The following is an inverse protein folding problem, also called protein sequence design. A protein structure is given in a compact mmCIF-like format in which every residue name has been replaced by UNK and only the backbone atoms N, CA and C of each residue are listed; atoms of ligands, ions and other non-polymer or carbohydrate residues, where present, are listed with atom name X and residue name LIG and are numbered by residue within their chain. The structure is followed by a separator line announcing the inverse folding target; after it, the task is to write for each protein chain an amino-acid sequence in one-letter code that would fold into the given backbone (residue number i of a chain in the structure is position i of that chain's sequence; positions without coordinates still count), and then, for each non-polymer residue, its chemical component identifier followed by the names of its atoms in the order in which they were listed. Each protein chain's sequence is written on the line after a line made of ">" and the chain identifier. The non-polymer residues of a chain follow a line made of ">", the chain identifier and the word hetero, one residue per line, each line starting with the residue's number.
data_IF_918980770915
#
_entry.id   IF_918980770915
#
_cell.length_a   1.000
_cell.length_b   1.000
_cell.length_c   1.000
_cell.angle_alpha   90.00
_cell.angle_beta   90.00
_cell.angle_gamma   90.00
#
_symmetry.space_group_name_H-M   'P 1'
#
loop_
_entity.id
_entity.type
_entity.pdbx_description
1 polymer ?
#
# COMPACT_ATOMS: atom_id res chain seq x y z
N UNK A 1 -6.01 -14.27 -11.78
CA UNK A 1 -6.15 -14.83 -10.86
C UNK A 1 -7.07 -16.18 -10.82
N UNK A 2 -6.93 -17.28 -10.47
CA UNK A 2 -8.10 -18.02 -10.56
C UNK A 2 -8.11 -19.01 -8.94
N UNK A 3 -8.79 -19.62 -8.99
CA UNK A 3 -9.47 -20.20 -6.97
C UNK A 3 -8.12 -21.13 -7.23
N UNK A 4 -7.55 -21.85 -8.32
CA UNK A 4 -6.51 -22.83 -7.68
C UNK A 4 -4.67 -22.05 -7.77
N UNK A 5 -4.86 -20.70 -7.72
CA UNK A 5 -4.51 -19.82 -7.43
C UNK A 5 -3.78 -19.33 -5.78
N UNK A 6 -5.39 -19.53 -5.17
CA UNK A 6 -5.53 -18.98 -3.82
C UNK A 6 -4.29 -19.70 -2.89
N UNK A 7 -3.51 -18.75 -1.99
CA UNK A 7 -2.08 -19.01 -1.44
C UNK A 7 -1.12 -19.17 -2.14
N UNK A 8 -1.00 -18.86 -3.42
CA UNK A 8 0.30 -18.68 -4.07
C UNK A 8 0.40 -17.05 -4.00
N UNK A 9 2.09 -17.10 -4.61
CA UNK A 9 2.32 -15.71 -4.83
C UNK A 9 1.64 -14.63 -5.81
N UNK A 10 0.95 -13.54 -5.46
CA UNK A 10 0.25 -12.78 -6.74
C UNK A 10 1.74 -12.33 -7.77
N UNK A 11 2.60 -11.63 -7.37
CA UNK A 11 3.81 -11.45 -8.48
C UNK A 11 4.00 -12.65 -9.37
N UNK A 12 4.49 -13.83 -8.64
CA UNK A 12 4.36 -15.06 -9.73
C UNK A 12 3.09 -15.25 -10.43
N UNK A 13 2.32 -15.51 -9.97
CA UNK A 13 1.34 -15.87 -10.67
C UNK A 13 1.10 -14.98 -11.67
N UNK A 14 1.22 -13.73 -11.37
CA UNK A 14 1.15 -12.93 -12.37
C UNK A 14 1.94 -12.62 -13.82
N UNK A 15 3.02 -12.77 -13.25
CA UNK A 15 3.73 -12.99 -14.57
C UNK A 15 3.69 -14.02 -15.28
N UNK A 16 3.65 -15.22 -14.49
CA UNK A 16 3.33 -16.31 -15.47
C UNK A 16 1.97 -16.81 -16.57
N UNK A 17 0.93 -15.99 -16.06
CA UNK A 17 -0.05 -15.70 -16.41
C UNK A 17 -0.38 -14.60 -17.84
N UNK A 18 0.64 -13.72 -17.82
CA UNK A 18 0.91 -12.79 -18.92
C UNK A 18 1.96 -13.55 -19.32
N UNK A 19 3.21 -13.64 -19.39
CA UNK A 19 3.64 -14.65 -20.46
C UNK A 19 3.37 -15.25 -20.91
N UNK A 20 1.81 -16.40 -20.62
CA UNK A 20 1.82 -17.56 -21.10
C UNK A 20 0.66 -16.50 -22.37
N UNK A 21 0.09 -15.58 -22.09
CA UNK A 21 -0.78 -15.02 -23.04
C UNK A 21 -0.28 -14.08 -24.25
N UNK A 22 0.57 -13.66 -23.84
CA UNK A 22 1.44 -12.76 -24.95
C UNK A 22 2.89 -13.25 -25.21
N UNK A 23 2.92 -13.29 -26.04
CA UNK A 23 4.22 -13.91 -26.88
C UNK A 23 5.71 -13.02 -26.54
N UNK A 24 6.64 -12.83 -26.79
CA UNK A 24 7.93 -11.89 -26.77
C UNK A 24 7.67 -11.25 -25.48
N UNK A 25 7.12 -11.17 -24.40
CA UNK A 25 6.98 -10.72 -22.94
C UNK A 25 8.06 -11.20 -22.14
N UNK A 26 9.08 -10.57 -21.56
CA UNK A 26 9.52 -11.35 -20.43
C UNK A 26 9.42 -10.33 -19.00
N UNK A 27 8.78 -11.59 -18.04
CA UNK A 27 8.30 -10.70 -16.69
C UNK A 27 9.00 -11.50 -15.77
N UNK A 28 9.94 -10.63 -14.80
CA UNK A 28 10.81 -11.38 -14.11
C UNK A 28 9.90 -10.67 -12.23
N UNK A 29 9.02 -11.62 -11.90
CA UNK A 29 8.10 -11.46 -10.15
C UNK A 29 9.64 -11.36 -9.37
N UNK A 30 8.77 -10.24 -8.24
CA UNK A 30 9.31 -10.48 -6.99
C UNK A 30 8.53 -10.33 -5.71
N UNK A 31 8.16 -11.64 -5.72
CA UNK A 31 7.46 -11.82 -4.19
C UNK A 31 8.17 -11.82 -2.95
N UNK A 32 7.92 -10.36 -2.67
CA UNK A 32 8.80 -9.24 -1.76
C UNK A 32 7.86 -8.12 -1.33
N UNK A 33 8.20 -7.80 -0.12
CA UNK A 33 8.01 -6.02 0.08
C UNK A 33 8.59 -5.13 -1.12
N UNK A 34 8.35 -3.97 -1.35
CA UNK A 34 9.02 -2.90 -2.03
C UNK A 34 10.65 -2.33 -0.94
N UNK A 35 10.44 -2.56 0.28
CA UNK A 35 11.43 -2.02 1.16
C UNK A 35 12.48 -2.80 1.23
N UNK A 36 12.27 -4.40 1.00
CA UNK A 36 13.18 -5.39 0.62
C UNK A 36 14.48 -5.43 0.33
N UNK A 37 14.21 -4.75 -0.79
CA UNK A 37 15.26 -4.57 -2.21
C UNK A 37 15.43 -3.07 -1.59
N UNK A 38 17.06 -3.00 -2.02
CA UNK A 38 18.70 -1.95 -1.62
C UNK A 38 18.07 -1.21 -3.01
N UNK A 39 18.77 0.06 -2.65
CA UNK A 39 18.39 1.11 -3.41
C UNK A 39 19.25 0.23 -5.12
N UNK A 40 20.01 0.05 -5.24
CA UNK A 40 20.70 -0.44 -6.30
C UNK A 40 19.38 -1.44 -7.55
N UNK A 41 18.62 -2.18 -6.98
CA UNK A 41 17.57 -2.71 -7.45
C UNK A 41 16.70 -1.23 -8.29
N UNK A 42 16.14 -0.38 -7.59
CA UNK A 42 15.54 0.90 -8.48
C UNK A 42 16.39 1.41 -9.50
N UNK A 43 17.63 1.34 -9.18
CA UNK A 43 18.73 2.29 -9.99
C UNK A 43 18.57 1.66 -11.51
N UNK A 44 18.31 0.25 -11.74
CA UNK A 44 18.54 -0.05 -12.92
C UNK A 44 16.72 -0.15 -14.13
N UNK A 45 15.99 0.49 -13.46
CA UNK A 45 14.36 1.06 -14.28
C UNK A 45 14.73 2.12 -14.42
N UNK A 46 14.17 2.26 -15.92
CA UNK A 46 14.24 3.63 -16.55
C UNK A 46 12.71 4.49 -16.43
N UNK A 47 11.62 3.91 -15.68
CA UNK A 47 10.43 3.94 -15.37
C UNK A 47 9.98 3.36 -14.39
N UNK A 48 8.77 3.72 -13.44
CA UNK A 48 8.53 3.19 -12.17
C UNK A 48 6.71 3.17 -12.57
N UNK A 49 6.15 1.90 -12.57
CA UNK A 49 4.70 2.40 -12.40
C UNK A 49 4.34 1.87 -11.42
N UNK A 50 3.33 2.59 -10.35
CA UNK A 50 2.48 2.22 -8.97
C UNK A 50 1.04 2.00 -9.46
N UNK A 51 0.52 0.68 -8.51
CA UNK A 51 -0.90 0.60 -8.22
C UNK A 51 -0.40 -0.02 -7.00
N UNK A 52 0.10 0.72 -5.57
CA UNK A 52 0.01 0.85 -4.42
C UNK A 52 -1.29 1.05 -3.91
N UNK A 53 -1.34 0.44 -3.05
CA UNK A 53 -2.53 0.25 -2.00
C UNK A 53 -2.10 1.29 -0.48
N UNK A 54 -1.17 1.53 -0.28
CA UNK A 54 -1.12 2.74 0.98
C UNK A 54 -0.79 3.50 0.53
N UNK A 55 -0.20 4.62 1.76
CA UNK A 55 0.19 6.14 1.74
C UNK A 55 1.59 6.23 1.88
N UNK A 56 1.99 4.86 2.93
CA UNK A 56 3.39 4.90 3.75
C UNK A 56 4.37 4.42 2.19
N UNK A 57 3.63 3.41 1.41
CA UNK A 57 4.58 2.52 0.41
C UNK A 57 4.79 3.92 -0.66
N UNK A 58 4.00 4.77 -0.79
CA UNK A 58 3.76 5.66 -1.70
C UNK A 58 4.94 6.18 -1.65
N UNK A 59 5.02 6.69 -0.26
CA UNK A 59 5.77 8.04 -0.05
C UNK A 59 7.36 7.56 -0.07
N UNK A 60 7.71 6.00 0.56
CA UNK A 60 8.88 5.27 0.25
C UNK A 60 9.45 5.21 -0.77
N UNK A 61 8.99 5.04 -2.07
CA UNK A 61 9.07 4.72 -3.50
C UNK A 61 9.40 6.12 -3.98
N UNK A 62 8.35 6.92 -3.49
CA UNK A 62 8.67 8.65 -4.06
C UNK A 62 10.43 9.14 -3.32
N UNK A 63 10.51 8.56 -2.06
CA UNK A 63 11.85 8.99 -1.37
C UNK A 63 12.93 8.21 -2.17
N UNK A 64 12.68 7.13 -2.95
CA UNK A 64 13.71 5.99 -3.24
C UNK A 64 13.92 6.58 -4.53
N UNK A 65 12.89 7.15 -5.35
CA UNK A 65 13.05 7.73 -6.61
C UNK A 65 13.78 9.12 -6.74
N UNK A 66 13.00 9.76 -5.47
CA UNK A 66 13.76 11.20 -5.42
C UNK A 66 15.10 11.61 -5.24
N UNK A 67 15.84 10.18 -4.43
CA UNK A 67 16.91 10.49 -3.76
C UNK A 67 18.02 9.69 -4.51
N UNK A 68 17.75 9.43 -5.78
CA UNK A 68 18.72 9.07 -7.44
C UNK A 68 18.98 10.61 -7.72
N UNK A 69 18.26 11.57 -7.71
CA UNK A 69 18.38 12.74 -8.26
C UNK A 69 19.82 13.59 -8.09
N UNK A 70 20.99 13.66 -9.23
CA UNK A 70 21.54 14.55 -9.52
C UNK A 70 21.18 15.76 -9.75
N UNK A 71 21.94 16.50 -9.92
CA UNK A 71 22.33 17.98 -10.65
C UNK A 71 23.45 18.76 -10.94
N UNK A 72 23.68 18.86 -11.97
CA UNK A 72 24.47 19.61 -12.42
C UNK A 72 25.26 20.81 -12.58
N UNK A 73 26.48 21.43 -12.86
CA UNK A 73 26.94 22.73 -12.41
C UNK A 73 26.02 23.92 -12.45
N UNK A 74 25.09 23.84 -13.20
CA UNK A 74 24.36 24.94 -13.55
C UNK A 74 22.56 24.46 -12.96
N UNK A 75 22.67 23.43 -12.09
CA UNK A 75 21.79 23.53 -10.98
C UNK A 75 20.24 22.76 -12.06
N UNK A 76 20.64 21.90 -13.02
CA UNK A 76 19.71 21.75 -14.00
C UNK A 76 19.79 19.40 -13.54
N UNK A 77 18.73 19.19 -13.11
CA UNK A 77 18.68 17.24 -13.57
C UNK A 77 19.57 17.12 -14.24
N UNK A 78 20.39 16.07 -13.88
CA UNK A 78 21.32 15.09 -14.81
C UNK A 78 20.04 13.94 -15.01
N UNK A 79 19.66 14.02 -16.38
CA UNK A 79 18.05 13.37 -16.58
C UNK A 79 18.76 11.80 -16.74
N UNK A 80 19.81 11.25 -16.63
CA UNK A 80 20.18 10.12 -16.71
C UNK A 80 19.68 9.26 -14.67
N UNK A 81 19.45 10.16 -13.82
CA UNK A 81 19.51 10.02 -12.76
C UNK A 81 18.07 10.15 -12.26
N UNK A 82 17.41 10.78 -13.07
CA UNK A 82 15.41 11.22 -12.83
C UNK A 82 15.03 9.59 -13.51
N UNK A 83 14.06 9.43 -12.24
CA UNK A 83 13.49 8.07 -12.48
C UNK A 83 11.95 8.03 -12.34
N UNK A 84 11.64 8.52 -13.82
CA UNK A 84 10.29 8.72 -13.65
C UNK A 84 9.02 8.37 -13.14
N UNK A 85 8.22 8.65 -12.32
CA UNK A 85 6.68 8.04 -11.90
C UNK A 85 5.53 7.73 -12.78
N UNK A 86 4.97 6.86 -12.69
CA UNK A 86 3.00 6.76 -13.34
C UNK A 86 2.44 6.60 -12.17
N UNK A 87 1.71 7.11 -10.86
CA UNK A 87 1.46 6.62 -10.11
C UNK A 87 -0.70 6.48 -10.54
N UNK A 88 -1.00 5.43 -9.90
CA UNK A 88 -2.30 4.94 -10.04
C UNK A 88 -3.36 5.29 -8.51
N UNK A 89 -4.17 4.98 -8.41
CA UNK A 89 -4.87 4.87 -7.13
C UNK A 89 -6.63 4.81 -7.70
N UNK A 90 -7.34 3.39 -7.05
CA UNK A 90 -8.89 3.48 -7.06
C UNK A 90 -9.56 3.61 -5.72
N UNK A 91 -10.72 3.70 -5.75
CA UNK A 91 -11.26 3.47 -4.48
C UNK A 91 -12.79 3.75 -4.67
N UNK A 92 -13.44 2.37 -4.64
CA UNK A 92 -14.71 2.27 -5.59
C UNK A 92 -14.88 2.81 -6.79
N UNK A 93 -15.71 3.56 -6.74
CA UNK A 93 -16.18 4.49 -8.65
C UNK A 93 -15.14 5.58 -8.57
N UNK A 94 -14.30 5.95 -7.32
CA UNK A 94 -13.32 7.42 -8.11
C UNK A 94 -11.80 6.46 -8.26
N UNK A 95 -11.02 7.33 -9.03
CA UNK A 95 -9.66 6.81 -8.87
C UNK A 95 -9.03 8.49 -9.76
N UNK A 96 -7.59 8.54 -9.75
CA UNK A 96 -6.32 9.34 -9.91
C UNK A 96 -5.31 8.37 -11.08
N UNK A 97 -4.70 9.38 -11.93
CA UNK A 97 -3.18 8.83 -12.39
C UNK A 97 -2.84 9.80 -12.71
N UNK A 98 -1.18 9.98 -11.99
CA UNK A 98 -0.53 10.95 -12.37
C UNK A 98 1.33 10.76 -12.37
N UNK A 99 1.31 11.36 -13.31
CA UNK A 99 3.17 11.11 -13.78
C UNK A 99 3.95 12.51 -12.84
N UNK A 100 4.93 11.97 -12.32
CA UNK A 100 5.61 12.32 -11.22
C UNK A 100 6.96 12.13 -12.03
N UNK A 101 7.83 13.20 -11.99
CA UNK A 101 9.26 13.40 -12.67
C UNK A 101 9.69 14.19 -11.87
N UNK A 102 10.82 13.34 -11.02
CA UNK A 102 11.97 14.33 -9.57
C UNK A 102 12.46 15.12 -10.24
N UNK A 103 12.26 15.82 -9.74
CA UNK A 103 13.12 17.55 -9.57
C UNK A 103 12.44 18.49 -10.97
N UNK A 104 11.20 18.17 -11.35
CA UNK A 104 10.53 18.58 -12.47
C UNK A 104 8.99 18.93 -12.21
N UNK A 105 8.08 17.78 -11.67
CA UNK A 105 6.88 18.08 -11.33
C UNK A 105 6.85 17.77 -10.16
N UNK A 106 5.63 18.34 -9.33
CA UNK A 106 5.52 17.89 -7.89
C UNK A 106 5.32 16.62 -7.69
N UNK A 107 6.19 16.16 -5.90
CA UNK A 107 6.40 14.68 -6.17
C UNK A 107 4.98 14.71 -5.07
N UNK A 108 5.19 12.68 -4.75
CA UNK A 108 4.12 12.44 -3.86
C UNK A 108 3.70 13.51 -2.90
N UNK A 109 5.06 13.92 -1.98
CA UNK A 109 4.64 14.39 -1.32
C UNK A 109 4.50 15.49 -0.80
N UNK A 110 4.75 16.74 -2.41
CA UNK A 110 4.03 17.45 -2.32
C UNK A 110 2.58 17.75 -2.44
N UNK A 111 1.82 16.41 -3.15
CA UNK A 111 0.58 16.00 -3.08
C UNK A 111 0.25 15.40 -1.93
N UNK A 112 0.82 15.27 -0.93
CA UNK A 112 -0.03 14.28 0.33
C UNK A 112 -1.23 14.51 0.67
N UNK A 113 -1.63 15.85 1.28
CA UNK A 113 -2.76 16.24 1.10
C UNK A 113 -3.83 16.19 0.50
N UNK A 114 -3.70 15.83 -0.80
CA UNK A 114 -5.25 15.62 -1.59
C UNK A 114 -5.47 14.16 -1.08
N UNK A 115 -4.97 12.66 -0.32
CA UNK A 115 -5.39 12.12 0.20
C UNK A 115 -6.20 12.74 1.12
N UNK A 116 -7.34 11.54 1.57
CA UNK A 116 -7.94 11.43 2.24
C UNK A 116 -7.63 11.47 3.78
N UNK A 117 -8.34 12.24 4.87
CA UNK A 117 -7.86 11.74 6.55
C UNK A 117 -8.18 10.14 6.58
N UNK A 118 -7.21 9.64 7.08
CA UNK A 118 -7.75 8.02 7.80
C UNK A 118 -8.44 8.38 8.80
N UNK A 119 -9.96 7.35 8.90
CA UNK A 119 -10.93 7.63 9.71
C UNK A 119 -10.38 7.21 10.94
N UNK A 120 -10.03 8.05 12.40
CA UNK A 120 -9.43 7.26 13.72
C UNK A 120 -10.89 7.62 14.42
N UNK A 121 -10.89 6.98 15.36
CA UNK A 121 -11.89 7.10 16.21
C UNK A 121 -11.18 7.28 17.66
N UNK A 122 -11.77 8.49 18.39
CA UNK A 122 -11.27 8.79 19.75
C UNK A 122 -11.64 7.81 20.69
N UNK A 123 -10.87 7.01 21.63
CA UNK A 123 -10.70 5.93 22.51
C UNK A 123 -11.69 6.18 23.42
N UNK A 124 -11.67 7.24 23.91
CA UNK A 124 -13.12 7.48 24.84
C UNK A 124 -14.66 7.47 24.12
N UNK A 125 -14.44 7.81 22.70
CA UNK A 125 -16.17 7.48 22.16
C UNK A 125 -16.01 5.80 22.16
N UNK A 126 -14.57 5.07 21.53
CA UNK A 126 -15.10 3.57 21.57
C UNK A 126 -15.56 3.24 23.10
N UNK A 127 -14.54 3.53 24.13
CA UNK A 127 -14.63 2.92 25.44
C UNK A 127 -16.10 3.77 26.48
N UNK A 128 -16.57 4.65 25.75
CA UNK A 128 -17.72 5.09 27.09
C UNK A 128 -18.77 5.50 25.82
N UNK A 129 -18.68 5.85 24.90
CA UNK A 129 -19.93 6.65 24.27
C UNK A 129 -19.75 6.30 22.77
N UNK A 130 -20.13 4.63 22.60
CA UNK A 130 -20.24 4.16 20.90
C UNK A 130 -21.79 4.64 20.91
N UNK A 131 -21.46 4.82 19.36
CA UNK A 131 -23.14 5.77 18.55
C UNK A 131 -23.33 5.12 17.51
N UNK A 132 -22.35 4.24 16.70
CA UNK A 132 -22.35 3.42 15.45
C UNK A 132 -22.17 2.09 15.32
N UNK A 133 -22.08 1.39 14.50
CA UNK A 133 -21.56 -0.25 14.61
C UNK A 133 -20.17 -0.15 14.73
N UNK A 134 -19.91 0.51 13.83
CA UNK A 134 -18.25 1.30 13.87
C UNK A 134 -17.36 1.08 14.86
N UNK A 135 -18.21 1.68 16.15
CA UNK A 135 -17.34 1.75 17.13
C UNK A 135 -17.82 0.81 18.14
N UNK A 136 -18.50 -0.60 17.92
CA UNK A 136 -18.36 -1.56 18.36
C UNK A 136 -18.14 -2.42 18.12
N UNK A 137 -17.54 -2.69 16.54
CA UNK A 137 -16.74 -3.41 16.43
C UNK A 137 -14.86 -3.13 16.68
N UNK A 138 -14.53 -1.45 16.38
CA UNK A 138 -13.91 -0.89 16.82
C UNK A 138 -13.00 -0.91 18.53
N UNK A 139 -14.31 -1.18 19.51
CA UNK A 139 -13.74 -1.60 20.48
C UNK A 139 -13.37 -3.32 20.64
N UNK A 140 -14.99 -4.03 20.38
CA UNK A 140 -14.41 -5.46 20.10
C UNK A 140 -12.95 -6.05 19.48
N UNK A 141 -12.35 -4.85 18.84
CA UNK A 141 -10.61 -5.27 17.84
C UNK A 141 -9.75 -4.66 18.83
N UNK A 142 -9.79 -3.35 19.29
CA UNK A 142 -8.32 -2.57 19.89
C UNK A 142 -8.66 -2.87 21.62
N UNK A 143 -9.96 -3.52 22.22
CA UNK A 143 -9.95 -2.94 23.55
C UNK A 143 -10.13 -4.32 23.93
N UNK A 144 -11.15 -4.74 23.85
CA UNK A 144 -11.89 -6.42 24.12
C UNK A 144 -10.88 -7.47 23.78
N UNK A 145 -10.00 -7.90 22.23
CA UNK A 145 -9.79 -8.95 22.06
C UNK A 145 -8.19 -8.67 22.75
N UNK A 146 -7.67 -7.84 23.14
CA UNK A 146 -6.50 -8.06 24.17
C UNK A 146 -6.88 -8.31 25.42
N UNK A 147 -7.85 -7.74 26.00
CA UNK A 147 -8.20 -8.14 27.58
C UNK A 147 -8.54 -9.99 27.44
N UNK A 148 -9.05 -10.28 26.65
CA UNK A 148 -9.60 -11.79 26.19
C UNK A 148 -8.29 -12.74 26.00
N UNK A 149 -7.71 -12.45 25.04
CA UNK A 149 -7.02 -13.21 24.34
C UNK A 149 -5.23 -13.14 24.90
N UNK A 150 -5.26 -12.17 25.70
CA UNK A 150 -4.07 -11.91 26.75
C UNK A 150 -2.64 -12.01 25.44
N UNK A 151 -2.56 -11.19 24.42
CA UNK A 151 -1.34 -10.51 23.74
C UNK A 151 -1.19 -11.62 22.30
N UNK A 152 -2.37 -12.49 22.55
CA UNK A 152 -2.51 -12.99 20.68
C UNK A 152 -2.86 -11.82 20.17
N UNK A 153 -2.08 -11.77 18.75
CA UNK A 153 -2.01 -11.14 17.66
C UNK A 153 -3.60 -11.48 17.10
N UNK A 154 -4.42 -10.34 16.34
CA UNK A 154 -5.33 -10.23 16.02
C UNK A 154 -4.79 -10.73 14.42
N UNK A 155 -6.04 -11.45 13.52
CA UNK A 155 -5.78 -11.67 12.55
C UNK A 155 -7.14 -11.64 11.66
N UNK A 156 -7.06 -10.71 11.03
CA UNK A 156 -8.66 -10.44 9.96
C UNK A 156 -8.93 -11.55 9.22
N UNK A 157 -7.79 -12.18 8.39
CA UNK A 157 -8.07 -13.22 7.55
C UNK A 157 -8.58 -14.80 8.55
N UNK A 158 -8.63 -14.77 9.71
CA UNK A 158 -8.58 -16.02 10.42
C UNK A 158 -10.07 -15.96 10.57
N UNK A 159 -11.07 -16.82 9.29
CA UNK A 159 -12.38 -16.81 10.16
C UNK A 159 -13.23 -16.80 11.68
N UNK A 160 -12.05 -17.53 12.22
CA UNK A 160 -12.66 -17.47 13.82
C UNK A 160 -12.44 -16.07 14.80
N UNK A 161 -11.59 -15.54 14.17
CA UNK A 161 -10.79 -14.47 14.87
C UNK A 161 -12.22 -13.08 14.70
N UNK A 162 -12.24 -13.24 13.27
CA UNK A 162 -13.37 -11.98 12.78
C UNK A 162 -14.85 -12.52 13.51
N UNK A 163 -15.53 -14.45 13.05
CA UNK A 163 -16.57 -14.42 13.69
C UNK A 163 -16.57 -13.86 15.90
N UNK A 164 -15.57 -13.96 16.14
CA UNK A 164 -15.34 -13.46 17.89
C UNK A 164 -15.78 -12.59 17.64
N UNK A 165 -14.98 -11.27 17.07
CA UNK A 165 -15.50 -10.12 16.88
C UNK A 165 -16.64 -9.39 16.45
N UNK A 166 -17.33 -10.35 15.96
CA UNK A 166 -18.76 -9.97 15.64
C UNK A 166 -19.30 -9.78 15.97
N UNK A 167 -19.02 -11.31 17.02
CA UNK A 167 -20.22 -11.66 18.35
C UNK A 167 -19.76 -10.97 19.37
N UNK A 168 -18.86 -10.56 19.70
CA UNK A 168 -18.23 -9.47 20.94
C UNK A 168 -18.85 -7.71 20.63
N UNK A 169 -19.02 -7.71 19.51
CA UNK A 169 -18.97 -6.27 18.77
C UNK A 169 -21.29 -6.17 18.87
N UNK A 170 -21.67 -7.40 18.58
CA UNK A 170 -23.25 -7.43 18.70
C UNK A 170 -23.77 -7.58 20.20
N UNK A 171 -22.86 -7.80 21.59
CA UNK A 171 -23.39 -7.73 22.36
C UNK A 171 -23.04 -6.06 22.83
N UNK A 172 -22.71 -5.26 22.52
CA UNK A 172 -21.70 -3.70 22.89
C UNK A 172 -22.93 -2.88 21.81
#
# INVERSE_FOLDING_TARGET
>A
YRIQDVGKPKAEVAAKRVMERVSGVNIVPHFCRIEDKELEFYNQFQIIVLGLDSIEARSYINSVACGFLEYDSDDRPVQETVKPMVDGGTEGFKGHARVIIPGMTPCFECNIWLFPPQVKFPLCTLAETPRTAAHCIEYAHLIKWDEVHSGKPFDADDTEHMQWIYSEALKR
#
